data_IF_642867700324
#
_entry.id   IF_642867700324
#
_cell.length_a   1.000
_cell.length_b   1.000
_cell.length_c   1.000
_cell.angle_alpha   90.00
_cell.angle_beta   90.00
_cell.angle_gamma   90.00
#
_symmetry.space_group_name_H-M   'P 1'
#
loop_
_entity.id
_entity.type
_entity.pdbx_description
1 polymer ?
#
# COMPACT_ATOMS: atom_id res chain seq x y z
N UNK A 1 -6.78 -2.81 -11.71
CA UNK A 1 -6.90 -3.35 -10.31
C UNK A 1 -5.76 -2.84 -9.44
N UNK A 2 -5.81 -2.38 -8.35
CA UNK A 2 -5.13 -1.62 -7.19
C UNK A 2 -5.20 -2.52 -6.00
N UNK A 3 -3.92 -2.96 -5.87
CA UNK A 3 -3.40 -4.20 -4.70
C UNK A 3 -2.80 -3.48 -3.14
N UNK A 4 -3.36 -2.81 -2.17
CA UNK A 4 -3.01 -2.55 -1.36
C UNK A 4 -2.32 -3.20 -0.36
N UNK A 5 -0.82 -2.84 0.22
CA UNK A 5 -0.32 -3.89 1.13
C UNK A 5 -0.63 -3.15 2.67
N UNK A 6 -1.40 -3.39 3.50
CA UNK A 6 -1.63 -2.69 4.58
C UNK A 6 -0.81 -3.05 5.43
N UNK A 7 0.00 -4.69 5.31
CA UNK A 7 0.83 -5.32 6.03
C UNK A 7 2.70 -4.65 6.88
N UNK A 8 2.78 -3.86 7.78
CA UNK A 8 3.78 -3.45 8.28
C UNK A 8 5.10 -4.60 8.89
N UNK A 9 4.60 -5.55 8.78
CA UNK A 9 5.45 -7.22 9.42
C UNK A 9 6.28 -7.76 7.92
N UNK A 10 5.55 -8.60 7.15
CA UNK A 10 5.85 -9.93 6.75
C UNK A 10 6.58 -9.38 5.40
N UNK A 11 6.35 -8.46 4.58
CA UNK A 11 6.73 -8.77 3.15
C UNK A 11 5.95 -9.29 2.40
N UNK A 12 4.86 -9.89 2.46
CA UNK A 12 4.47 -11.35 2.37
C UNK A 12 4.23 -10.93 0.53
N UNK A 13 3.30 -9.73 0.39
CA UNK A 13 2.53 -9.73 -0.75
C UNK A 13 3.71 -8.83 -2.07
N UNK A 14 4.82 -8.37 -1.65
CA UNK A 14 5.67 -7.99 -2.44
C UNK A 14 6.75 -8.74 -3.31
N UNK A 15 7.03 -9.89 -2.16
CA UNK A 15 7.48 -11.05 -2.33
C UNK A 15 6.74 -11.80 -3.38
N UNK A 16 5.14 -12.25 -2.99
CA UNK A 16 4.87 -12.91 -3.77
C UNK A 16 4.03 -12.61 -5.43
N UNK A 17 4.43 -10.94 -4.92
CA UNK A 17 4.28 -10.26 -6.91
C UNK A 17 5.43 -10.69 -7.46
N UNK A 18 6.50 -10.76 -6.86
CA UNK A 18 7.87 -10.65 -7.68
C UNK A 18 8.03 -9.35 -7.59
N UNK A 19 7.72 -8.12 -7.11
CA UNK A 19 8.01 -7.08 -6.73
C UNK A 19 8.79 -6.11 -5.83
N UNK A 20 9.61 -7.12 -4.84
CA UNK A 20 10.24 -6.82 -3.80
C UNK A 20 11.08 -5.60 -3.71
N UNK A 21 12.46 -6.00 -5.18
CA UNK A 21 12.93 -4.86 -5.36
C UNK A 21 12.87 -3.47 -6.52
N UNK A 22 11.22 -3.44 -6.45
CA UNK A 22 10.79 -2.05 -7.26
C UNK A 22 9.57 -1.33 -6.16
N UNK A 23 9.22 -1.70 -5.05
CA UNK A 23 8.74 -0.96 -3.79
C UNK A 23 9.68 -0.35 -3.35
N UNK A 24 10.08 0.97 -3.42
CA UNK A 24 11.07 1.86 -2.97
C UNK A 24 9.99 3.39 -2.25
N UNK A 25 9.13 2.93 -2.97
CA UNK A 25 8.24 4.27 -2.31
C UNK A 25 7.00 3.64 -1.93
N UNK A 26 6.30 4.39 -1.09
CA UNK A 26 5.17 4.09 0.07
C UNK A 26 4.17 5.07 -0.20
N UNK A 27 2.76 4.45 0.51
CA UNK A 27 1.90 5.21 0.83
C UNK A 27 2.32 6.64 1.89
N UNK A 28 2.84 6.22 3.15
CA UNK A 28 3.37 6.85 3.94
C UNK A 28 4.39 7.90 3.70
N UNK A 29 5.27 7.79 2.51
CA UNK A 29 6.21 8.98 1.86
C UNK A 29 5.34 10.06 0.95
N UNK A 30 4.63 9.44 0.41
CA UNK A 30 3.35 9.99 -0.03
C UNK A 30 2.62 10.74 0.59
N UNK A 31 2.31 10.66 2.23
CA UNK A 31 1.53 11.23 3.29
C UNK A 31 3.10 12.13 3.61
N UNK A 32 3.94 12.19 3.60
CA UNK A 32 5.00 13.19 4.29
C UNK A 32 5.04 13.72 3.39
N UNK A 33 4.74 13.87 2.19
CA UNK A 33 4.78 15.11 0.98
C UNK A 33 5.86 14.62 0.49
N UNK A 34 6.73 13.71 0.05
CA UNK A 34 8.30 12.94 -0.05
C UNK A 34 7.82 12.59 -1.89
N UNK A 35 6.90 12.44 -2.19
CA UNK A 35 6.39 11.52 -3.21
C UNK A 35 5.00 12.22 -3.80
N UNK A 36 4.70 11.31 -4.94
CA UNK A 36 3.59 11.45 -5.66
C UNK A 36 2.86 10.15 -5.38
N UNK A 37 1.26 9.97 -5.35
CA UNK A 37 0.83 8.55 -5.63
C UNK A 37 1.21 7.81 -6.49
N UNK A 38 1.96 8.48 -7.69
CA UNK A 38 1.69 7.44 -8.82
C UNK A 38 3.12 7.31 -9.03
N UNK A 39 4.01 7.54 -8.21
CA UNK A 39 5.62 7.27 -8.01
C UNK A 39 5.38 6.37 -7.38
N UNK A 40 4.42 6.25 -5.96
CA UNK A 40 4.25 4.97 -5.05
C UNK A 40 3.46 3.74 -5.70
N UNK A 41 2.84 3.98 -7.09
CA UNK A 41 2.68 2.73 -7.78
C UNK A 41 3.45 1.95 -8.28
N UNK A 42 3.45 0.58 -7.26
CA UNK A 42 4.39 -0.34 -8.85
C UNK A 42 3.61 -1.04 -9.46
N UNK A 43 3.62 -1.09 -10.66
CA UNK A 43 3.25 -2.35 -11.85
C UNK A 43 3.83 -3.26 -11.96
N UNK A 44 2.79 -4.13 -12.00
CA UNK A 44 3.53 -5.42 -12.26
C UNK A 44 3.69 -6.08 -13.53
N UNK A 45 4.66 -6.93 -13.57
CA UNK A 45 5.44 -6.88 -14.82
C UNK A 45 5.04 -7.89 -15.63
N UNK A 46 4.10 -8.84 -16.03
CA UNK A 46 3.50 -9.58 -16.30
C UNK A 46 1.79 -9.19 -16.47
N UNK A 47 1.50 -9.02 -15.28
CA UNK A 47 -0.04 -8.25 -15.41
C UNK A 47 -0.14 -6.70 -15.65
N UNK A 48 -0.64 -6.63 -16.82
CA UNK A 48 -0.45 -5.07 -17.29
C UNK A 48 -1.50 -4.08 -16.69
N UNK A 49 -3.26 -4.58 -16.02
CA UNK A 49 -3.58 -3.65 -15.27
C UNK A 49 -3.64 -3.90 -13.78
N UNK A 50 -2.76 -4.28 -13.05
CA UNK A 50 -2.52 -5.12 -11.72
C UNK A 50 -1.23 -3.95 -11.32
N UNK A 51 -1.43 -3.23 -10.31
CA UNK A 51 -0.57 -2.58 -9.61
C UNK A 51 -0.08 -2.89 -7.84
N UNK A 52 0.41 -2.46 -7.68
CA UNK A 52 0.84 -2.61 -6.11
C UNK A 52 1.16 -1.19 -5.45
N UNK A 53 0.40 -1.21 -4.33
CA UNK A 53 0.59 0.19 -3.17
C UNK A 53 1.30 -0.31 -1.70
N UNK A 54 2.16 -0.57 -1.18
CA UNK A 54 2.44 -0.91 0.13
C UNK A 54 2.79 0.82 1.02
N UNK A 55 1.16 0.24 1.90
CA UNK A 55 1.35 1.14 3.03
C UNK A 55 2.63 1.85 3.83
N UNK A 56 3.69 1.01 4.40
CA UNK A 56 4.67 1.77 4.46
C UNK A 56 5.75 0.86 4.72
N UNK A 57 7.10 1.07 4.62
CA UNK A 57 8.42 -0.19 4.71
C UNK A 57 8.51 -0.70 5.88
N UNK A 58 8.92 -2.24 6.16
CA UNK A 58 9.32 -3.19 6.78
C UNK A 58 9.96 -2.74 8.22
N UNK A 59 10.68 -1.73 7.89
CA UNK A 59 10.96 -0.85 8.92
C UNK A 59 10.27 0.25 10.11
N UNK A 60 9.16 0.86 9.18
CA UNK A 60 8.71 1.58 9.52
C UNK A 60 7.47 1.44 10.50
N UNK A 61 7.53 1.22 11.82
CA UNK A 61 6.26 1.00 12.93
C UNK A 61 4.96 2.16 12.13
N UNK A 62 4.12 1.94 11.25
CA UNK A 62 2.86 2.78 10.67
C UNK A 62 1.89 2.54 12.34
N UNK A 63 2.14 3.41 13.48
CA UNK A 63 1.18 3.56 13.95
C UNK A 63 -0.26 2.55 14.35
N UNK A 64 -0.78 2.18 14.77
CA UNK A 64 -2.17 1.03 14.51
C UNK A 64 -3.14 1.93 14.02
N UNK A 65 -3.64 3.20 15.29
CA UNK A 65 -4.06 4.64 15.16
C UNK A 65 -4.26 5.16 14.08
N UNK A 66 -3.46 4.97 12.96
CA UNK A 66 -3.63 5.66 11.70
C UNK A 66 -3.69 5.06 10.74
N UNK A 67 -3.98 3.86 10.75
CA UNK A 67 -3.94 2.55 9.82
C UNK A 67 -5.46 3.00 9.00
N UNK A 68 -6.78 3.26 9.81
CA UNK A 68 -8.20 3.17 9.17
C UNK A 68 -7.71 4.27 8.13
N UNK A 69 -7.50 5.65 8.92
CA UNK A 69 -7.55 7.35 8.13
C UNK A 69 -6.79 6.76 7.07
N UNK A 70 -5.42 6.45 6.94
CA UNK A 70 -4.87 6.11 5.77
C UNK A 70 -5.18 5.57 4.81
N UNK A 71 -5.71 4.38 5.14
CA UNK A 71 -6.62 3.28 4.06
C UNK A 71 -7.58 3.85 3.36
N UNK A 72 -8.18 4.85 4.31
CA UNK A 72 -9.69 5.71 3.49
C UNK A 72 -9.11 7.04 2.48
N UNK A 73 -8.04 7.29 3.05
CA UNK A 73 -7.20 8.35 2.21
C UNK A 73 -6.97 7.89 0.87
N UNK A 74 -5.71 6.69 1.33
CA UNK A 74 -5.28 5.94 0.16
C UNK A 74 -6.75 5.50 -0.94
N UNK A 75 -8.17 4.88 -0.50
CA UNK A 75 -9.06 4.88 -1.28
C UNK A 75 -9.28 6.14 -2.24
N UNK A 76 -9.63 6.88 -0.89
CA UNK A 76 -10.09 8.21 -2.28
C UNK A 76 -9.22 8.67 -3.06
N UNK A 77 -7.85 9.04 -2.56
CA UNK A 77 -6.98 9.54 -3.69
C UNK A 77 -6.79 8.29 -4.46
N UNK A 78 -6.88 7.25 -4.28
CA UNK A 78 -6.48 6.21 -6.32
C UNK A 78 -8.12 6.29 -7.44
N UNK A 79 -9.35 6.55 -6.26
CA UNK A 79 -10.59 7.00 -7.01
C UNK A 79 -10.40 8.37 -7.80
N UNK A 80 -9.62 9.48 -7.22
CA UNK A 80 -10.00 10.81 -7.77
C UNK A 80 -8.42 10.81 -8.85
N UNK A 81 -8.18 9.58 -9.04
CA UNK A 81 -6.80 9.61 -9.72
C UNK A 81 -7.17 9.85 -11.14
N UNK A 82 -6.28 10.29 -12.24
CA UNK A 82 -6.69 10.27 -13.80
C UNK A 82 -6.94 9.19 -14.19
N UNK A 83 -6.61 8.15 -13.92
CA UNK A 83 -7.00 6.49 -14.03
C UNK A 83 -7.47 5.89 -13.28
N UNK A 84 -8.58 5.96 -12.38
CA UNK A 84 -9.20 4.97 -11.58
C UNK A 84 -9.26 3.38 -11.43
N UNK A 85 -8.56 2.78 -10.74
CA UNK A 85 -8.92 1.34 -10.32
C UNK A 85 -10.01 1.01 -10.77
N UNK A 86 -10.80 0.17 -11.55
CA UNK A 86 -12.32 -0.56 -11.25
C UNK A 86 -12.04 -1.46 -9.65
N UNK A 87 -10.75 -2.08 -9.11
CA UNK A 87 -11.02 -2.75 -8.55
C UNK A 87 -9.72 -2.27 -6.98
N UNK A 88 -10.10 -1.94 -5.75
CA UNK A 88 -9.02 -1.58 -4.82
C UNK A 88 -9.23 -2.85 -3.84
N UNK A 89 -7.88 -3.85 -4.08
CA UNK A 89 -8.15 -5.06 -3.11
C UNK A 89 -6.88 -4.42 -1.83
N UNK A 90 -7.61 -4.71 -0.64
CA UNK A 90 -6.63 -4.22 0.50
C UNK A 90 -6.20 -5.94 1.57
N UNK A 91 -5.46 -5.98 1.58
CA UNK A 91 -3.92 -7.17 1.87
C UNK A 91 -4.43 -6.34 3.50
N UNK A 92 -4.68 -7.25 4.79
CA UNK A 92 -4.97 -7.03 5.77
C UNK A 92 -3.81 -7.97 6.75
N UNK A 93 -3.37 -7.31 7.60
CA UNK A 93 -2.61 -8.92 8.03
C UNK A 93 -3.51 -9.42 9.26
N UNK A 94 -3.71 -10.82 9.47
CA UNK A 94 -4.35 -11.87 10.41
C UNK A 94 -4.18 -11.56 11.92
N UNK A 95 -5.34 -11.20 12.59
CA UNK A 95 -4.66 -10.89 13.88
C UNK A 95 -5.92 -9.89 14.55
N UNK A 96 -6.19 -10.15 16.03
CA UNK A 96 -6.84 -8.64 16.63
C UNK A 96 -5.36 -7.66 16.05
N UNK A 97 -5.88 -6.35 15.91
CA UNK A 97 -5.61 -5.16 15.59
C UNK A 97 -5.01 -5.22 17.78
N UNK A 98 -3.45 -4.86 17.37
CA UNK A 98 -2.60 -5.39 18.59
C UNK A 98 -3.01 -4.24 19.75
N UNK A 99 -3.95 -4.86 20.28
CA UNK A 99 -4.24 -3.91 21.73
C UNK A 99 -2.97 -4.35 22.43
N UNK A 100 -2.51 -2.40 22.92
CA UNK A 100 -1.64 -2.62 23.79
C UNK A 100 -2.44 -3.41 25.54
N UNK A 101 -1.79 -4.66 26.01
CA UNK A 101 -2.22 -4.78 27.18
C UNK A 101 -1.30 -3.87 27.90
#
# INVERSE_FOLDING_TARGET
VVAVDADAGLRNLDLLLGLENRVNLTAADVLAGDCRLDQALVRHRSLRGLHLLCLSKPRSKLPLAFGSKILTWVADALRRGADPPAFILIDCPAGPAFFPA
#
